data_IF_007569061021
#
_entry.id   IF_007569061021
#
_cell.length_a   1.000
_cell.length_b   1.000
_cell.length_c   1.000
_cell.angle_alpha   90.00
_cell.angle_beta   90.00
_cell.angle_gamma   90.00
#
_symmetry.space_group_name_H-M   'P 1'
#
loop_
_entity.id
_entity.type
_entity.pdbx_description
1 polymer ?
#
# COMPACT_ATOMS: atom_id res chain seq x y z
N UNK A 1 -9.88 -2.24 5.16
CA UNK A 1 -9.38 -2.95 3.99
C UNK A 1 -8.53 -2.50 2.92
N UNK A 2 -8.10 -2.83 2.07
CA UNK A 2 -7.04 -2.03 1.18
C UNK A 2 -6.48 -3.27 0.13
N UNK A 3 -6.08 -3.01 -1.09
CA UNK A 3 -5.30 -3.62 -1.87
C UNK A 3 -3.85 -2.98 -2.60
N UNK A 4 -2.84 -3.29 -2.23
CA UNK A 4 -1.62 -2.64 -2.73
C UNK A 4 -0.98 -3.60 -4.23
N UNK A 5 -0.86 -3.31 -5.35
CA UNK A 5 -0.27 -4.04 -6.46
C UNK A 5 0.70 -3.41 -7.08
N UNK A 6 1.82 -4.00 -7.80
CA UNK A 6 2.81 -4.17 -8.58
C UNK A 6 3.07 -5.31 -9.46
N UNK A 7 3.58 -4.54 -10.52
CA UNK A 7 4.45 -5.48 -11.61
C UNK A 7 5.81 -6.12 -11.08
N UNK A 8 6.46 -5.56 -10.50
CA UNK A 8 7.66 -6.11 -9.90
C UNK A 8 7.68 -7.26 -9.66
N UNK A 9 9.13 -8.05 -9.41
CA UNK A 9 9.21 -9.51 -9.17
C UNK A 9 9.19 -9.56 -7.69
N UNK A 10 8.37 -10.33 -6.87
CA UNK A 10 8.99 -9.92 -5.14
C UNK A 10 8.84 -11.53 -4.48
N UNK A 11 9.35 -11.89 -4.09
CA UNK A 11 9.27 -12.82 -3.07
C UNK A 11 7.96 -12.56 -2.01
N UNK A 12 7.52 -13.79 -1.53
CA UNK A 12 6.21 -13.62 -0.70
C UNK A 12 6.73 -12.96 0.50
N UNK A 13 8.17 -12.49 0.86
CA UNK A 13 8.89 -11.48 1.91
C UNK A 13 8.62 -10.12 1.65
N UNK A 14 8.88 -10.17 0.05
CA UNK A 14 9.08 -8.94 0.00
C UNK A 14 7.49 -8.01 -0.37
N UNK A 15 6.37 -8.82 -1.00
CA UNK A 15 5.38 -8.32 -0.57
C UNK A 15 4.77 -8.14 0.45
N UNK A 16 4.99 -9.29 1.65
CA UNK A 16 4.51 -8.44 3.18
C UNK A 16 5.17 -7.58 3.40
N UNK A 17 6.61 -7.48 3.23
CA UNK A 17 6.90 -5.84 3.29
C UNK A 17 6.45 -4.87 2.88
N UNK A 18 5.68 -4.60 1.53
CA UNK A 18 5.12 -3.86 0.38
C UNK A 18 3.37 -3.53 1.49
N UNK A 19 2.93 -4.73 2.01
CA UNK A 19 1.70 -4.89 2.30
C UNK A 19 1.72 -3.78 3.66
N UNK A 20 3.10 -3.79 4.60
CA UNK A 20 3.32 -3.27 5.80
C UNK A 20 3.73 -1.91 5.49
N UNK A 21 4.44 -1.43 4.24
CA UNK A 21 4.54 0.10 4.15
C UNK A 21 3.39 0.78 3.62
N UNK A 22 2.38 0.26 2.95
CA UNK A 22 1.89 0.59 2.12
C UNK A 22 0.33 1.11 3.62
N UNK A 23 0.62 0.62 5.18
CA UNK A 23 -0.09 0.91 6.41
C UNK A 23 0.41 2.70 6.13
N UNK A 24 1.34 3.37 6.12
CA UNK A 24 2.32 4.20 6.64
C UNK A 24 0.86 5.27 5.47
N UNK A 25 0.33 5.22 4.30
CA UNK A 25 -0.48 5.68 3.87
C UNK A 25 -1.84 5.76 5.04
N UNK A 26 -2.13 5.29 5.99
CA UNK A 26 -3.84 5.19 6.62
C UNK A 26 -3.03 6.61 7.47
N UNK A 27 -2.10 6.32 7.91
CA UNK A 27 -1.63 7.42 9.16
C UNK A 27 -1.74 8.85 8.07
N UNK A 28 -1.22 9.06 6.82
CA UNK A 28 -0.99 9.97 6.11
C UNK A 28 -2.66 10.75 5.55
N UNK A 29 -3.83 10.01 5.85
CA UNK A 29 -4.76 10.25 4.85
C UNK A 29 -5.97 10.22 5.89
N UNK A 30 -5.44 9.77 7.13
CA UNK A 30 -7.18 9.32 8.42
C UNK A 30 -6.41 9.48 9.60
N UNK A 31 -6.70 9.96 10.44
CA UNK A 31 -6.16 10.38 11.82
C UNK A 31 -7.22 10.17 12.61
N UNK A 32 -7.09 9.60 13.91
CA UNK A 32 -6.46 8.48 14.21
C UNK A 32 -6.95 7.05 13.37
N UNK A 33 -5.74 6.14 13.12
CA UNK A 33 -5.95 5.29 12.34
C UNK A 33 -5.41 4.40 13.44
N UNK A 34 -5.70 3.00 13.05
CA UNK A 34 -5.28 1.39 13.81
C UNK A 34 -5.68 1.27 15.44
N UNK A 35 -6.49 1.99 15.35
CA UNK A 35 -7.30 2.05 16.88
C UNK A 35 -7.54 0.60 16.90
N UNK A 36 -8.20 -0.05 18.30
CA UNK A 36 -8.46 -0.72 18.81
C UNK A 36 -10.09 -1.20 17.74
N UNK A 37 -10.65 -0.73 17.53
CA UNK A 37 -11.84 -1.02 16.73
C UNK A 37 -11.88 -0.80 15.03
N UNK A 38 -10.34 -0.09 14.99
CA UNK A 38 -10.51 -0.31 13.31
C UNK A 38 -9.72 -2.17 12.65
N UNK A 39 -10.62 -2.81 11.85
CA UNK A 39 -9.73 -3.75 11.14
C UNK A 39 -9.02 -3.17 9.58
N UNK A 40 -8.36 -2.84 10.11
CA UNK A 40 -7.44 -2.31 8.98
C UNK A 40 -5.96 -3.80 8.58
N UNK A 41 -6.32 -3.87 7.12
CA UNK A 41 -6.20 -4.77 6.44
C UNK A 41 -5.76 -4.32 4.97
N UNK A 42 -3.90 -4.52 5.17
CA UNK A 42 -3.66 -4.77 3.71
C UNK A 42 -3.42 -5.87 2.77
N UNK A 43 -3.93 -6.37 1.59
CA UNK A 43 -3.03 -7.06 0.96
C UNK A 43 -2.15 -6.60 0.17
N UNK A 44 -0.97 -7.41 -0.53
CA UNK A 44 -0.16 -6.97 -1.39
C UNK A 44 -0.39 -8.21 -2.37
N UNK A 45 -0.34 -7.67 -3.64
CA UNK A 45 0.51 -8.94 -4.87
C UNK A 45 1.05 -7.80 -5.79
N UNK A 46 2.15 -9.24 -6.33
CA UNK A 46 2.78 -9.01 -7.08
C UNK A 46 2.75 -9.56 -8.69
N UNK A 47 2.43 -9.28 -9.66
CA UNK A 47 2.34 -9.80 -11.02
C UNK A 47 3.34 -10.61 -11.62
N UNK A 48 4.87 -9.80 -10.97
CA UNK A 48 6.14 -10.24 -11.70
C UNK A 48 6.29 -10.01 -12.71
N UNK A 49 5.47 -9.55 -14.03
CA UNK A 49 5.06 -8.95 -15.35
C UNK A 49 6.01 -8.04 -15.95
N UNK A 50 7.07 -7.42 -14.91
CA UNK A 50 7.77 -6.19 -15.40
C UNK A 50 9.31 -7.18 -15.58
N UNK A 51 9.31 -8.33 -15.24
CA UNK A 51 10.39 -9.37 -14.87
C UNK A 51 11.80 -7.92 -14.10
N UNK A 52 11.48 -6.93 -13.19
CA UNK A 52 12.27 -6.28 -12.52
C UNK A 52 12.45 -7.00 -11.05
N UNK A 53 13.93 -7.65 -10.97
CA UNK A 53 13.67 -7.94 -9.52
C UNK A 53 14.06 -6.72 -8.67
N UNK A 54 13.91 -6.19 -7.22
CA UNK A 54 14.36 -5.14 -6.88
C UNK A 54 15.84 -5.09 -5.87
N UNK A 55 16.36 -4.11 -6.23
CA UNK A 55 17.87 -3.98 -6.11
C UNK A 55 16.96 -3.32 -3.91
N UNK A 56 18.34 -3.47 -3.26
CA UNK A 56 17.97 -2.44 -2.06
C UNK A 56 17.51 -1.37 -2.04
N UNK A 57 17.96 -0.49 -3.13
CA UNK A 57 17.43 0.58 -3.14
C UNK A 57 16.16 0.77 -3.80
N UNK A 58 15.90 -0.01 -5.13
CA UNK A 58 14.45 0.24 -5.16
C UNK A 58 13.72 -0.59 -4.33
N UNK A 59 14.06 -0.97 -3.40
CA UNK A 59 12.61 -1.42 -2.67
C UNK A 59 12.82 -0.51 -1.56
N UNK A 60 13.53 0.66 -1.08
CA UNK A 60 13.03 1.84 -0.59
C UNK A 60 12.36 2.55 -1.14
N UNK A 61 12.81 3.03 -2.85
CA UNK A 61 11.74 3.87 -3.59
C UNK A 61 10.23 3.18 -3.52
N UNK A 62 10.43 1.47 -3.88
CA UNK A 62 8.75 0.90 -3.96
C UNK A 62 8.19 0.91 -2.88
N UNK A 63 8.57 1.31 -1.62
CA UNK A 63 7.83 1.24 0.01
C UNK A 63 7.04 2.34 0.36
N UNK A 64 8.13 3.45 -0.22
CA UNK A 64 7.42 4.62 0.07
C UNK A 64 6.77 4.63 -0.64
N UNK A 65 6.85 4.96 -2.06
CA UNK A 65 5.67 4.73 -3.12
C UNK A 65 4.18 3.95 -2.73
N UNK A 66 4.84 2.71 -2.31
CA UNK A 66 3.33 2.44 -1.34
C UNK A 66 2.83 3.34 -1.00
N UNK A 67 3.29 3.73 0.29
CA UNK A 67 2.51 4.40 1.61
C UNK A 67 1.96 5.76 0.88
N UNK A 68 2.51 6.38 -0.24
CA UNK A 68 2.20 7.58 -0.82
C UNK A 68 0.75 7.05 -1.78
N UNK A 69 0.55 6.10 -2.44
CA UNK A 69 -0.39 5.43 -3.34
C UNK A 69 -1.18 5.29 -2.42
N UNK A 70 -1.22 4.31 -1.63
CA UNK A 70 -2.27 4.74 -0.55
C UNK A 70 -2.81 5.61 0.27
N UNK A 71 -2.14 6.46 0.35
CA UNK A 71 -2.48 7.88 0.92
C UNK A 71 -3.82 8.49 -0.17
N UNK A 72 -3.15 8.49 -1.81
CA UNK A 72 -3.41 8.96 -3.07
C UNK A 72 -5.65 8.62 -2.73
N UNK A 73 -4.90 6.84 -2.69
CA UNK A 73 -6.13 5.78 -3.44
C UNK A 73 -7.38 6.49 -1.68
N UNK A 74 -6.89 6.77 -1.14
CA UNK A 74 -7.75 6.77 0.20
C UNK A 74 -8.44 8.34 0.11
N UNK A 75 -7.75 8.78 -0.22
CA UNK A 75 -7.86 10.46 -1.00
C UNK A 75 -9.31 10.74 -1.83
N UNK A 76 -8.79 9.85 -2.85
CA UNK A 76 -9.78 9.63 -4.20
C UNK A 76 -10.70 9.11 -3.66
N UNK A 77 -10.74 8.24 -2.64
CA UNK A 77 -12.12 7.65 -2.08
C UNK A 77 -12.89 8.60 -1.38
N UNK A 78 -12.42 9.32 -0.60
CA UNK A 78 -13.53 10.36 0.23
C UNK A 78 -14.19 11.29 -0.88
N UNK A 79 -13.30 11.81 -1.82
CA UNK A 79 -13.55 12.95 -3.32
C UNK A 79 -14.23 12.21 -4.06
N UNK A 80 -14.85 11.33 -4.65
CA UNK A 80 -15.47 9.96 -5.46
C UNK A 80 -16.96 9.57 -4.54
N UNK A 81 -16.73 10.31 -3.33
CA UNK A 81 -18.10 9.46 -2.58
C UNK A 81 -19.37 10.49 -2.98
N UNK A 82 -20.32 9.83 -2.73
CA UNK A 82 -21.91 10.65 -2.75
C UNK A 82 -22.29 10.26 -1.74
N UNK A 83 -23.46 11.37 -1.31
CA UNK A 83 -24.32 11.17 -0.25
C UNK A 83 -25.06 9.70 -0.38
N UNK A 84 -24.99 9.12 0.76
CA UNK A 84 -26.06 7.34 0.99
C UNK A 84 -27.74 7.97 0.88
#
# INVERSE_FOLDING_TARGET
IAVIATDAVLTKAAAKRLAISAHDGFVRAIWPTHTPADGDLVFALATGTSGIELSADAAIDLYAAAGATMARAISRGVYAATPA
#
